data_IF_491680343482
#
_entry.id   IF_491680343482
#
_cell.length_a   1.000
_cell.length_b   1.000
_cell.length_c   1.000
_cell.angle_alpha   90.00
_cell.angle_beta   90.00
_cell.angle_gamma   90.00
#
_symmetry.space_group_name_H-M   'P 1'
#
loop_
_entity.id
_entity.type
_entity.pdbx_description
1 polymer ?
#
# COMPACT_ATOMS: atom_id res chain seq x y z
N UNK A 1 -11.17 -15.32 -22.24
CA UNK A 1 -12.88 -15.12 -22.81
C UNK A 1 -13.10 -16.14 -23.86
N UNK A 2 -14.38 -17.03 -24.25
CA UNK A 2 -14.42 -17.80 -25.00
C UNK A 2 -14.92 -17.10 -26.26
N UNK A 3 -15.21 -15.73 -26.33
CA UNK A 3 -15.93 -15.25 -27.98
C UNK A 3 -14.61 -14.72 -29.02
N UNK A 4 -13.78 -14.82 -28.47
CA UNK A 4 -12.49 -14.75 -29.50
C UNK A 4 -10.83 -15.08 -29.36
N UNK A 5 -10.71 -16.25 -28.80
CA UNK A 5 -9.44 -17.13 -28.49
C UNK A 5 -8.78 -16.40 -27.97
N UNK A 6 -8.86 -15.42 -27.31
CA UNK A 6 -7.62 -14.73 -26.54
C UNK A 6 -7.00 -15.73 -25.43
N UNK A 7 -5.33 -15.65 -25.33
CA UNK A 7 -5.49 -16.90 -24.19
C UNK A 7 -4.86 -15.69 -23.37
N UNK A 8 -5.02 -15.35 -22.10
CA UNK A 8 -4.64 -14.55 -21.25
C UNK A 8 -3.56 -14.87 -20.08
N UNK A 9 -2.18 -14.51 -20.02
CA UNK A 9 -1.45 -14.93 -18.89
C UNK A 9 -1.66 -13.30 -18.14
N UNK A 10 -1.84 -14.41 -16.36
CA UNK A 10 -1.64 -12.98 -15.58
C UNK A 10 -0.17 -13.16 -15.19
N UNK A 11 0.23 -12.49 -15.19
CA UNK A 11 1.72 -11.90 -14.12
C UNK A 11 1.42 -10.74 -13.37
N UNK A 12 2.14 -10.78 -11.73
CA UNK A 12 2.71 -9.20 -11.08
C UNK A 12 3.19 -9.07 -12.15
N UNK A 13 3.52 -7.06 -11.75
CA UNK A 13 4.34 -6.76 -11.87
C UNK A 13 5.45 -5.99 -11.07
N UNK A 14 4.39 -5.92 -9.92
CA UNK A 14 4.88 -5.54 -8.87
C UNK A 14 4.78 -6.65 -7.22
N UNK A 15 4.99 -6.42 -6.42
CA UNK A 15 4.80 -6.96 -5.05
C UNK A 15 4.88 -5.93 -3.94
N UNK A 16 4.21 -6.16 -2.88
CA UNK A 16 4.36 -5.34 -1.63
C UNK A 16 5.34 -5.70 -0.66
N UNK A 17 6.85 -5.75 0.09
CA UNK A 17 7.38 -6.25 0.92
C UNK A 17 7.53 -5.05 2.11
N UNK A 18 7.30 -5.83 3.19
CA UNK A 18 7.89 -4.71 4.74
C UNK A 18 9.45 -4.22 4.67
N UNK A 19 9.57 -3.19 5.39
CA UNK A 19 11.13 -2.36 5.18
C UNK A 19 11.71 -3.49 6.21
N UNK A 20 12.88 -3.49 6.03
CA UNK A 20 13.80 -3.75 7.19
C UNK A 20 13.84 -3.34 8.53
N UNK A 21 14.18 -3.74 9.72
CA UNK A 21 14.39 -3.25 10.63
C UNK A 21 15.45 -2.20 10.96
N UNK A 22 16.71 -2.14 9.97
CA UNK A 22 17.62 -1.40 9.52
C UNK A 22 16.76 0.24 8.82
N UNK A 23 16.04 -0.12 8.06
CA UNK A 23 14.84 1.03 7.47
C UNK A 23 14.19 1.75 8.28
N UNK A 24 13.52 1.10 8.43
CA UNK A 24 12.44 0.83 10.27
C UNK A 24 13.30 1.75 10.53
N UNK A 25 14.79 1.39 11.47
CA UNK A 25 15.28 2.71 12.81
C UNK A 25 15.79 3.74 11.80
N UNK A 26 16.06 3.51 10.98
CA UNK A 26 16.43 4.87 10.25
C UNK A 26 15.53 6.34 10.27
N UNK A 27 14.28 6.03 10.20
CA UNK A 27 13.22 6.33 10.04
C UNK A 27 12.90 7.48 11.75
N UNK A 28 14.16 6.91 13.21
CA UNK A 28 13.61 7.44 13.99
C UNK A 28 12.80 7.45 14.65
N UNK A 29 11.56 6.57 14.33
CA UNK A 29 10.12 6.74 15.19
C UNK A 29 10.15 5.18 16.20
N UNK A 30 9.93 5.71 17.41
CA UNK A 30 9.44 4.98 18.60
C UNK A 30 8.24 4.88 19.11
N UNK A 31 8.49 3.05 18.63
CA UNK A 31 6.82 3.02 19.03
C UNK A 31 5.78 2.76 20.34
N UNK A 32 6.85 2.92 21.19
CA UNK A 32 6.29 2.59 22.76
C UNK A 32 6.20 4.19 23.09
N UNK A 33 6.02 4.84 22.05
CA UNK A 33 5.76 5.97 22.77
C UNK A 33 4.09 6.68 22.57
N UNK A 34 4.18 5.96 21.59
CA UNK A 34 2.56 6.07 20.67
C UNK A 34 1.69 5.26 21.56
N UNK A 35 -0.11 5.80 21.49
CA UNK A 35 -0.93 4.89 22.30
C UNK A 35 -1.84 4.77 20.98
N UNK A 36 -1.93 4.72 20.01
CA UNK A 36 -2.67 4.03 19.08
C UNK A 36 -1.74 4.19 17.70
N UNK A 37 -2.10 3.35 16.84
CA UNK A 37 -1.21 2.71 15.52
C UNK A 37 -2.70 2.53 14.47
N UNK A 38 -2.43 3.93 13.61
CA UNK A 38 -3.44 3.48 12.39
C UNK A 38 -2.78 2.52 10.98
N UNK A 39 -3.78 1.83 10.91
CA UNK A 39 -3.54 0.74 9.72
C UNK A 39 -4.52 0.97 8.81
N UNK A 40 -3.61 1.13 6.99
CA UNK A 40 -4.70 1.26 6.15
C UNK A 40 -4.60 0.10 5.26
N UNK A 41 -3.95 -1.03 5.43
CA UNK A 41 -3.56 -2.15 5.01
C UNK A 41 -2.83 -3.13 5.73
N UNK A 42 -3.27 -4.42 4.97
CA UNK A 42 -3.08 -6.10 5.89
C UNK A 42 -1.44 -5.55 5.68
N UNK A 43 -1.05 -5.54 4.62
CA UNK A 43 0.69 -5.48 4.91
C UNK A 43 1.13 -4.94 5.67
N UNK A 44 1.09 -3.56 6.03
CA UNK A 44 1.44 -2.44 7.05
C UNK A 44 0.97 -3.02 8.38
N UNK A 45 0.18 -3.74 8.87
CA UNK A 45 -0.27 -4.62 10.02
C UNK A 45 0.76 -5.88 10.22
N UNK A 46 1.13 -6.87 8.78
CA UNK A 46 2.08 -7.92 8.91
C UNK A 46 3.52 -7.06 8.93
N UNK A 47 3.95 -6.20 8.49
CA UNK A 47 5.54 -5.31 8.71
C UNK A 47 5.69 -4.98 9.94
N UNK A 48 4.21 -4.47 10.63
CA UNK A 48 4.46 -3.76 12.24
C UNK A 48 4.88 -4.87 13.28
N UNK A 49 4.10 -5.97 13.09
CA UNK A 49 4.61 -7.54 14.23
C UNK A 49 6.00 -7.21 14.19
N UNK A 50 5.91 -7.73 12.55
CA UNK A 50 7.47 -8.41 12.18
C UNK A 50 8.56 -7.11 12.88
N UNK A 51 8.39 -6.32 12.46
CA UNK A 51 9.20 -5.26 12.91
C UNK A 51 9.33 -5.39 14.99
N UNK A 52 7.80 -5.07 14.98
CA UNK A 52 8.44 -5.60 17.01
C UNK A 52 9.22 -6.63 17.70
N UNK A 53 8.39 -7.86 16.53
CA UNK A 53 9.42 -9.07 17.17
C UNK A 53 10.73 -9.11 16.71
N UNK A 54 11.11 -8.43 15.60
CA UNK A 54 12.64 -8.05 15.19
C UNK A 54 13.47 -7.46 16.46
N UNK A 55 12.70 -6.28 16.53
CA UNK A 55 13.12 -5.50 17.28
C UNK A 55 13.45 -5.49 19.25
N UNK A 56 12.15 -7.11 18.96
CA UNK A 56 12.34 -7.28 20.62
C UNK A 56 11.17 -6.53 21.14
N UNK A 57 10.16 -5.58 20.90
CA UNK A 57 9.27 -4.37 21.27
C UNK A 57 8.07 -5.68 21.45
N UNK A 58 7.64 -5.34 23.24
CA UNK A 58 6.71 -5.97 23.42
C UNK A 58 5.59 -4.85 23.16
N UNK A 59 4.32 -5.09 22.11
CA UNK A 59 3.48 -4.24 22.35
C UNK A 59 2.27 -4.01 23.36
N UNK A 60 1.98 -2.60 24.05
CA UNK A 60 1.65 -2.97 25.13
C UNK A 60 0.05 -3.05 25.15
N UNK A 61 -0.60 -4.66 26.14
CA UNK A 61 -1.75 -4.63 26.04
C UNK A 61 -3.12 -3.02 25.67
N UNK A 62 -2.72 -2.09 26.10
CA UNK A 62 -3.11 -0.72 25.72
C UNK A 62 -3.20 0.31 25.22
N UNK A 63 -2.59 -0.21 23.65
CA UNK A 63 -2.27 -0.04 22.47
C UNK A 63 -3.67 -0.01 22.16
N UNK A 64 -4.14 0.84 21.30
CA UNK A 64 -5.16 1.00 20.27
C UNK A 64 -4.53 0.65 19.06
N UNK A 65 -5.70 0.47 18.15
CA UNK A 65 -5.48 0.46 16.86
C UNK A 65 -6.81 0.47 15.63
N UNK A 66 -6.56 1.78 15.08
CA UNK A 66 -7.53 2.31 13.95
C UNK A 66 -6.87 2.06 12.59
N UNK A 67 -8.32 1.28 11.95
CA UNK A 67 -8.06 0.79 11.18
C UNK A 67 -9.39 1.10 9.98
N UNK A 68 -8.59 0.79 8.74
CA UNK A 68 -9.44 1.75 7.67
C UNK A 68 -10.94 0.89 7.26
N UNK A 69 -10.68 -0.44 7.31
CA UNK A 69 -11.73 -0.81 7.04
C UNK A 69 -11.94 -2.04 8.13
N UNK A 70 -13.12 -3.08 8.31
CA UNK A 70 -13.58 -4.44 8.96
C UNK A 70 -11.73 -5.30 8.93
N UNK A 71 -12.03 -5.43 7.28
CA UNK A 71 -11.42 -5.97 7.21
C UNK A 71 -9.41 -6.25 7.41
N UNK A 72 -9.25 -5.08 7.59
CA UNK A 72 -7.55 -4.77 8.51
C UNK A 72 -7.89 -5.16 9.90
N UNK A 73 -9.15 -4.43 10.14
CA UNK A 73 -9.44 -4.75 11.88
C UNK A 73 -9.43 -5.82 12.27
N UNK A 74 -9.97 -7.16 11.71
CA UNK A 74 -10.11 -8.63 11.58
C UNK A 74 -8.96 -9.13 11.42
N UNK A 75 -8.04 -8.51 10.71
CA UNK A 75 -6.64 -9.16 10.36
C UNK A 75 -5.85 -9.31 11.75
N UNK A 76 -6.28 -7.86 12.46
CA UNK A 76 -5.35 -8.07 14.01
C UNK A 76 -5.16 -9.04 14.71
N UNK A 77 -6.10 -10.20 14.58
CA UNK A 77 -6.34 -11.49 15.00
C UNK A 77 -5.45 -12.40 14.82
N UNK A 78 -4.65 -12.23 13.52
CA UNK A 78 -3.36 -12.98 13.26
C UNK A 78 -1.79 -12.48 14.37
N UNK A 79 -1.72 -11.36 15.33
CA UNK A 79 -1.21 -11.14 15.96
C UNK A 79 -1.71 -10.75 17.52
N UNK A 80 -2.75 -10.41 17.84
CA UNK A 80 -3.42 -10.42 18.67
C UNK A 80 -4.79 -10.73 19.56
N UNK A 81 -5.25 -10.52 20.73
CA UNK A 81 -6.80 -10.80 20.66
C UNK A 81 -7.64 -9.69 20.54
N UNK A 82 -8.14 -9.94 19.26
CA UNK A 82 -9.01 -9.15 19.32
C UNK A 82 -10.26 -8.64 20.36
N UNK A 83 -10.25 -7.07 20.97
CA UNK A 83 -10.66 -6.72 21.68
C UNK A 83 -11.31 -5.25 21.24
N UNK A 84 -12.84 -5.32 21.03
CA UNK A 84 -13.75 -4.22 20.43
C UNK A 84 -13.54 -2.70 20.94
N UNK A 85 -13.03 -3.04 22.13
CA UNK A 85 -12.52 -1.66 23.17
C UNK A 85 -11.49 -0.39 22.90
N UNK A 86 -10.13 -1.54 22.22
CA UNK A 86 -9.09 -1.66 21.51
C UNK A 86 -9.03 -1.19 19.83
N UNK A 87 -9.90 -1.61 19.33
CA UNK A 87 -10.20 -2.16 18.28
C UNK A 87 -11.35 -1.11 17.15
N UNK A 88 -11.06 -0.15 16.46
CA UNK A 88 -12.07 0.79 15.75
C UNK A 88 -11.80 0.79 14.48
N UNK A 89 -12.49 0.21 13.65
CA UNK A 89 -12.62 0.50 12.05
C UNK A 89 -13.84 1.37 11.55
N UNK A 90 -13.46 1.94 10.49
CA UNK A 90 -13.94 3.10 9.60
C UNK A 90 -14.63 2.02 8.09
N UNK A 91 -15.15 2.35 7.33
CA UNK A 91 -16.01 1.52 6.45
C UNK A 91 -15.20 1.61 5.07
N UNK A 92 -14.17 2.26 5.25
CA UNK A 92 -13.09 2.13 4.05
C UNK A 92 -12.88 3.11 3.35
N UNK A 93 -14.07 4.14 3.23
CA UNK A 93 -13.96 5.80 2.82
C UNK A 93 -12.90 6.53 3.65
N UNK A 94 -12.19 7.44 3.20
CA UNK A 94 -11.32 8.29 3.44
C UNK A 94 -11.99 9.39 4.80
N UNK A 95 -13.16 10.02 4.52
CA UNK A 95 -13.73 10.47 5.64
C UNK A 95 -14.60 9.73 6.66
N UNK A 96 -14.81 8.64 6.76
CA UNK A 96 -15.19 8.01 7.62
C UNK A 96 -14.29 7.61 8.76
N UNK A 97 -12.50 7.14 7.90
CA UNK A 97 -11.35 7.45 8.76
C UNK A 97 -10.85 8.51 9.27
N UNK A 98 -11.41 9.36 8.74
CA UNK A 98 -11.25 10.71 9.51
C UNK A 98 -11.61 10.73 10.62
N UNK A 99 -13.01 10.97 10.48
CA UNK A 99 -14.38 11.09 11.83
C UNK A 99 -13.60 10.20 12.79
N UNK A 100 -13.40 8.86 12.56
CA UNK A 100 -12.90 7.97 13.38
C UNK A 100 -11.44 8.47 14.25
N UNK A 101 -10.75 8.81 13.38
CA UNK A 101 -9.46 9.41 14.22
C UNK A 101 -10.21 10.46 14.77
N UNK A 102 -10.73 11.59 14.52
CA UNK A 102 -10.85 12.63 15.24
C UNK A 102 -11.77 12.57 16.39
N UNK A 103 -12.27 11.24 16.52
CA UNK A 103 -13.24 10.56 17.73
C UNK A 103 -12.14 10.09 18.67
N UNK A 104 -10.71 9.98 18.47
CA UNK A 104 -9.68 9.36 19.13
C UNK A 104 -8.69 10.48 19.31
N UNK A 105 -8.77 11.63 18.86
CA UNK A 105 -7.70 13.34 19.03
C UNK A 105 -7.07 12.97 20.36
N UNK A 106 -7.12 12.86 21.49
CA UNK A 106 -6.44 12.88 22.37
C UNK A 106 -5.49 11.63 22.21
N UNK A 107 -5.30 10.60 21.55
CA UNK A 107 -4.02 9.67 21.35
C UNK A 107 -3.13 10.06 20.74
N UNK A 108 -1.77 10.02 20.70
CA UNK A 108 -0.85 9.59 19.93
C UNK A 108 -0.48 8.79 19.31
N UNK A 109 -1.15 9.13 17.84
CA UNK A 109 -1.05 8.35 16.62
C UNK A 109 0.31 7.52 15.87
N UNK A 110 0.82 6.63 15.94
CA UNK A 110 1.65 6.16 15.04
C UNK A 110 0.73 5.59 13.61
N UNK A 111 1.20 6.44 12.38
CA UNK A 111 0.57 6.48 11.34
C UNK A 111 1.42 5.36 10.32
N UNK A 112 1.01 4.33 10.25
CA UNK A 112 1.52 2.94 9.75
C UNK A 112 1.33 2.91 8.14
N UNK A 113 2.28 3.70 7.11
CA UNK A 113 2.34 3.99 5.83
C UNK A 113 2.93 2.77 4.75
N UNK A 114 2.72 3.12 3.34
CA UNK A 114 3.12 1.45 2.75
C UNK A 114 3.84 3.11 1.56
N UNK A 115 4.84 2.90 1.03
CA UNK A 115 5.39 3.77 -0.02
C UNK A 115 5.31 3.04 -1.28
N UNK A 116 4.68 3.55 -2.17
CA UNK A 116 4.29 5.23 -2.36
C UNK A 116 2.60 4.79 -1.50
N UNK A 117 2.83 6.18 -0.89
CA UNK A 117 1.18 6.64 -0.71
C UNK A 117 0.78 7.63 -0.74
N UNK A 118 -0.48 8.26 -0.67
CA UNK A 118 -1.11 9.81 -0.87
C UNK A 118 -0.97 10.10 -0.19
N UNK A 119 -0.40 11.56 -0.30
CA UNK A 119 -0.25 12.61 0.78
C UNK A 119 -1.56 12.77 1.91
N UNK A 120 -2.65 12.79 0.68
CA UNK A 120 -4.10 12.94 1.82
C UNK A 120 -3.84 12.80 3.44
N UNK A 121 -3.59 11.88 3.66
CA UNK A 121 -3.89 11.41 5.01
C UNK A 121 -2.87 12.14 6.08
N UNK A 122 -1.99 11.72 5.74
CA UNK A 122 -0.61 12.79 6.67
C UNK A 122 -1.09 14.03 6.52
N UNK A 123 -0.81 14.71 5.23
CA UNK A 123 -1.47 16.15 5.29
C UNK A 123 -2.94 16.90 6.44
N UNK A 124 -3.69 15.72 6.20
CA UNK A 124 -5.37 15.90 6.99
C UNK A 124 -5.10 15.77 8.15
N UNK A 125 -4.22 14.94 9.25
CA UNK A 125 -3.45 14.86 10.22
C UNK A 125 -2.96 16.15 11.07
N UNK A 126 -1.74 16.87 10.00
CA UNK A 126 -1.22 17.65 10.28
C UNK A 126 -1.95 19.30 10.20
N UNK A 127 -3.12 19.09 9.27
CA UNK A 127 -4.03 20.34 9.33
C UNK A 127 -5.24 20.73 10.52
N UNK A 128 -5.18 19.02 10.94
CA UNK A 128 -6.30 18.91 12.36
C UNK A 128 -5.31 19.19 13.54
N UNK A 129 -4.07 19.39 13.77
CA UNK A 129 -3.06 19.30 14.67
C UNK A 129 -3.40 18.13 15.43
N UNK A 130 -3.24 17.05 15.46
CA UNK A 130 -3.41 15.85 16.17
C UNK A 130 -1.57 15.32 15.96
N UNK A 131 -1.84 15.09 17.07
CA UNK A 131 -0.69 14.30 17.71
C UNK A 131 -0.20 12.76 16.62
N UNK A 132 0.55 12.83 15.60
CA UNK A 132 0.71 11.52 14.86
C UNK A 132 2.51 11.73 14.50
N UNK A 133 2.74 10.31 14.24
CA UNK A 133 4.28 10.26 13.92
C UNK A 133 4.12 9.55 12.47
N UNK A 134 4.19 9.31 11.48
CA UNK A 134 4.22 8.61 10.14
C UNK A 134 5.36 7.76 10.05
N UNK A 135 5.18 6.41 9.98
CA UNK A 135 6.35 5.14 9.50
C UNK A 135 5.97 4.62 8.58
N UNK A 136 7.24 4.46 7.57
CA UNK A 136 7.01 3.69 6.19
C UNK A 136 7.22 2.42 6.43
N UNK A 137 6.23 1.65 6.84
CA UNK A 137 6.49 -0.24 7.20
C UNK A 137 6.32 -0.72 6.16
N UNK A 138 5.82 -0.67 4.90
CA UNK A 138 5.96 -1.13 3.75
C UNK A 138 6.07 -0.71 2.32
N UNK A 139 6.73 -1.14 1.27
CA UNK A 139 6.77 -0.41 -0.16
C UNK A 139 6.35 -1.55 -0.86
N UNK A 140 5.85 -0.94 -1.92
CA UNK A 140 5.71 -1.31 -3.77
C UNK A 140 6.85 -1.27 -4.07
N UNK A 141 7.47 -2.64 -5.00
CA UNK A 141 8.86 -3.07 -5.52
C UNK A 141 8.39 -3.62 -6.77
N UNK A 142 9.15 -3.45 -8.03
CA UNK A 142 9.15 -4.75 -8.81
C UNK A 142 9.43 -6.01 -8.46
N UNK A 143 7.96 -6.92 -9.14
CA UNK A 143 8.58 -8.07 -9.48
C UNK A 143 9.73 -8.62 -10.26
N UNK A 144 10.69 -9.43 -10.10
CA UNK A 144 11.36 -10.42 -10.70
C UNK A 144 10.86 -10.75 -12.22
N UNK A 145 11.00 -9.69 -13.05
CA UNK A 145 10.39 -10.75 -14.34
C UNK A 145 11.47 -10.81 -15.30
N UNK A 146 12.85 -11.29 -14.80
CA UNK A 146 13.35 -11.97 -15.95
C UNK A 146 13.43 -13.46 -16.80
N UNK A 147 12.42 -14.17 -15.95
CA UNK A 147 11.86 -14.79 -16.95
C UNK A 147 10.91 -14.21 -17.87
N UNK A 148 10.45 -13.70 -17.96
CA UNK A 148 8.81 -13.01 -18.50
C UNK A 148 9.88 -12.52 -19.99
N UNK A 149 9.33 -13.39 -21.18
CA UNK A 149 9.70 -13.11 -22.77
C UNK A 149 8.43 -12.20 -22.82
N UNK A 150 8.75 -10.73 -23.08
CA UNK A 150 7.89 -9.66 -23.41
C UNK A 150 7.35 -9.78 -24.95
N UNK A 151 8.31 -11.06 -25.82
CA UNK A 151 8.01 -10.59 -26.95
C UNK A 151 7.14 -11.68 -27.72
N UNK A 152 6.83 -12.40 -26.43
CA UNK A 152 5.16 -13.40 -26.63
C UNK A 152 4.23 -13.37 -27.07
N UNK A 153 4.02 -11.36 -26.49
CA UNK A 153 2.73 -11.23 -26.40
C UNK A 153 2.29 -9.71 -27.17
N UNK A 154 0.91 -10.22 -27.91
CA UNK A 154 0.80 -9.28 -28.40
C UNK A 154 0.02 -7.99 -27.87
N UNK A 155 0.04 -8.24 -26.73
CA UNK A 155 -1.01 -7.08 -26.30
C UNK A 155 -0.35 -6.88 -24.42
N UNK A 156 -0.23 -6.11 -24.01
CA UNK A 156 0.13 -6.31 -22.50
C UNK A 156 -0.94 -4.97 -21.89
N UNK A 157 -1.44 -5.08 -20.88
CA UNK A 157 -2.73 -5.14 -20.10
C UNK A 157 -1.87 -3.61 -18.60
N UNK A 158 -1.66 -2.66 -18.27
CA UNK A 158 -1.33 -2.22 -17.23
C UNK A 158 -2.11 -1.53 -16.60
N UNK A 159 -2.53 -1.84 -15.07
CA UNK A 159 -3.66 -1.98 -14.23
C UNK A 159 -3.30 -0.39 -13.33
N UNK A 160 -2.15 0.18 -12.68
CA UNK A 160 -1.57 0.83 -11.80
C UNK A 160 -0.31 1.86 -12.71
N UNK A 161 0.02 3.15 -12.05
CA UNK A 161 1.13 3.76 -12.09
C UNK A 161 2.51 2.97 -12.38
N UNK A 162 2.19 2.17 -11.07
CA UNK A 162 3.70 1.08 -10.51
C UNK A 162 3.23 0.04 -11.47
N UNK A 163 3.04 -0.50 -12.12
CA UNK A 163 3.02 -1.45 -13.21
C UNK A 163 3.92 -0.73 -14.26
N UNK A 164 3.44 0.48 -14.74
CA UNK A 164 4.03 0.93 -15.76
C UNK A 164 5.61 1.55 -15.97
N UNK A 165 6.13 1.76 -14.16
CA UNK A 165 6.96 2.14 -13.76
C UNK A 165 8.05 0.10 -13.48
N UNK A 166 7.56 -0.67 -12.77
CA UNK A 166 7.82 -1.76 -13.10
C UNK A 166 8.22 -2.41 -14.09
N UNK A 167 7.46 -2.64 -15.06
CA UNK A 167 7.52 -2.89 -16.66
C UNK A 167 8.78 -2.12 -17.22
N UNK A 168 9.09 -1.00 -17.07
CA UNK A 168 10.17 -0.08 -17.37
C UNK A 168 11.84 -0.17 -16.73
N UNK A 169 11.61 -0.70 -15.62
CA UNK A 169 12.75 -1.27 -15.10
C UNK A 169 13.54 -2.04 -15.86
N UNK A 170 12.61 -3.07 -16.25
CA UNK A 170 13.14 -4.25 -17.04
C UNK A 170 13.26 -4.20 -18.63
N UNK A 171 11.99 -3.65 -19.16
CA UNK A 171 12.13 -3.43 -20.83
C UNK A 171 12.14 -1.96 -21.03
N UNK A 172 12.58 -1.83 -22.09
CA UNK A 172 12.67 -0.67 -23.24
C UNK A 172 11.02 -0.51 -23.65
N UNK A 173 10.57 1.08 -23.66
CA UNK A 173 9.32 1.49 -23.73
C UNK A 173 9.33 0.90 -25.43
N UNK A 174 10.41 1.17 -26.02
CA UNK A 174 10.36 0.69 -27.56
C UNK A 174 10.06 -0.95 -27.75
N UNK A 175 10.59 -1.80 -26.72
CA UNK A 175 10.46 -3.35 -26.56
C UNK A 175 8.87 -3.64 -26.55
N UNK A 176 7.77 -2.99 -26.03
CA UNK A 176 6.68 -3.41 -25.19
C UNK A 176 6.06 -3.63 -26.48
N UNK A 177 4.86 -4.52 -26.79
CA UNK A 177 4.27 -4.79 -27.39
C UNK A 177 3.21 -3.70 -27.25
N UNK A 178 1.75 -3.88 -27.78
CA UNK A 178 0.62 -2.73 -27.98
C UNK A 178 0.37 -2.57 -26.25
N UNK A 179 0.15 -1.72 -25.76
CA UNK A 179 -0.25 -1.57 -24.57
C UNK A 179 -1.53 -1.27 -24.59
N UNK A 180 -2.47 -1.30 -23.38
CA UNK A 180 -3.59 -1.02 -22.58
C UNK A 180 -3.27 -0.45 -21.66
N UNK A 181 -4.36 0.54 -21.09
CA UNK A 181 -4.07 1.03 -19.71
C UNK A 181 -5.22 0.97 -18.80
N UNK A 182 -5.51 0.84 -17.66
CA UNK A 182 -7.02 0.99 -17.07
C UNK A 182 -6.84 1.91 -16.38
N UNK A 183 -7.75 3.26 -16.18
CA UNK A 183 -7.64 4.83 -15.90
C UNK A 183 -6.57 5.18 -16.23
N UNK A 184 -7.07 6.72 -15.92
CA UNK A 184 -6.74 7.83 -16.41
C UNK A 184 -5.04 8.14 -15.82
N UNK A 185 -5.02 7.80 -14.38
CA UNK A 185 -3.64 7.54 -13.74
C UNK A 185 -2.59 7.48 -14.59
N UNK A 186 -3.15 5.68 -14.68
CA UNK A 186 -2.54 4.66 -15.48
C UNK A 186 -1.58 4.90 -16.86
N UNK A 187 -2.76 5.26 -17.59
CA UNK A 187 -2.70 6.32 -19.15
C UNK A 187 -1.50 7.73 -19.04
N UNK A 188 -1.58 8.20 -17.82
CA UNK A 188 -0.89 9.42 -17.83
C UNK A 188 0.58 8.95 -17.47
N UNK A 189 0.82 7.99 -16.79
CA UNK A 189 2.06 7.44 -16.11
C UNK A 189 2.66 6.98 -17.70
N UNK A 190 2.06 6.05 -18.37
CA UNK A 190 2.78 5.34 -19.36
C UNK A 190 3.10 6.56 -20.64
N UNK A 191 1.90 7.64 -20.79
CA UNK A 191 2.39 8.41 -21.91
C UNK A 191 3.35 9.37 -21.55
N UNK A 192 3.43 10.08 -19.88
CA UNK A 192 4.81 10.51 -19.49
C UNK A 192 5.88 10.05 -19.14
N UNK A 193 5.91 8.60 -19.60
CA UNK A 193 7.38 7.65 -20.43
C UNK A 193 7.09 7.32 -21.78
N UNK A 194 6.80 7.96 -22.40
CA UNK A 194 6.85 7.67 -23.45
C UNK A 194 6.55 6.40 -24.34
N UNK A 195 5.27 6.05 -23.47
CA UNK A 195 4.70 4.53 -23.88
C UNK A 195 3.62 4.86 -24.95
N UNK A 196 3.38 3.85 -26.06
CA UNK A 196 2.44 4.55 -26.89
C UNK A 196 0.89 3.24 -26.68
N UNK A 197 0.40 3.58 -25.98
CA UNK A 197 -1.00 3.76 -25.44
C UNK A 197 -1.59 3.47 -26.93
N UNK A 198 -1.98 1.96 -26.97
CA UNK A 198 -3.36 1.74 -27.93
C UNK A 198 -4.93 1.87 -27.83
N UNK A 199 -5.29 1.49 -26.23
CA UNK A 199 -6.56 1.42 -25.78
C UNK A 199 -6.59 2.09 -24.22
N UNK A 200 -7.73 2.47 -23.71
CA UNK A 200 -7.74 2.90 -22.50
C UNK A 200 -9.41 2.64 -22.16
N UNK A 201 -9.36 1.57 -20.89
CA UNK A 201 -10.78 1.18 -20.07
C UNK A 201 -10.70 2.09 -18.66
N UNK A 202 -12.01 2.31 -18.78
CA UNK A 202 -12.45 3.30 -17.48
C UNK A 202 -12.80 1.91 -16.43
N UNK A 203 -11.46 2.78 -15.20
CA UNK A 203 -11.46 2.07 -13.65
C UNK A 203 -13.19 1.62 -12.98
#
# INVERSE_FOLDING_TARGET
SQKHHVEIAYRPFIRVEGVSLKEFRAQRVEILTHTAVIFTSRTTVDSFFHICEEARITVPETMKYICQTEAVALYLQKYIVYRKRKISFADGSFTSLIELIIKHKEEKFLLALSEPHKPELPETLAKLKLQFSPVILARTVAADLNDLDIKKFDLLALYSPSDVKAILERFPAEELPAVATFGEGTLRAAVDVGIKVKAMAPT
#
